data_IF_176587854266
#
_entry.id   IF_176587854266
#
_cell.length_a   1.000
_cell.length_b   1.000
_cell.length_c   1.000
_cell.angle_alpha   90.00
_cell.angle_beta   90.00
_cell.angle_gamma   90.00
#
_symmetry.space_group_name_H-M   'P 1'
#
loop_
_entity.id
_entity.type
_entity.pdbx_description
1 polymer ?
#
# COMPACT_ATOMS: atom_id res chain seq x y z
N UNK A 1 1.93 20.36 -7.75
CA UNK A 1 2.64 19.31 -9.11
C UNK A 1 1.57 19.41 -10.29
N UNK A 2 2.11 19.91 -11.35
CA UNK A 2 1.38 19.70 -12.69
C UNK A 2 1.15 18.22 -13.08
N UNK A 3 -0.11 17.36 -13.54
CA UNK A 3 0.04 16.28 -13.90
C UNK A 3 1.03 15.67 -14.77
N UNK A 4 1.54 16.34 -15.61
CA UNK A 4 2.91 15.86 -16.57
C UNK A 4 4.13 15.96 -15.89
N UNK A 5 4.17 16.26 -14.47
CA UNK A 5 5.09 16.26 -13.83
C UNK A 5 4.98 14.97 -13.17
N UNK A 6 3.93 14.64 -12.82
CA UNK A 6 3.77 13.39 -12.12
C UNK A 6 4.17 12.24 -13.08
N UNK A 7 3.60 12.13 -14.04
CA UNK A 7 3.53 11.00 -15.17
C UNK A 7 5.26 11.26 -15.82
N UNK A 8 5.75 11.87 -16.00
CA UNK A 8 7.52 12.08 -16.14
C UNK A 8 8.06 10.89 -14.82
N UNK A 9 7.54 11.29 -13.84
CA UNK A 9 8.74 10.52 -12.43
C UNK A 9 8.05 8.94 -12.16
N UNK A 10 6.71 8.78 -12.95
CA UNK A 10 6.43 7.67 -12.58
C UNK A 10 6.82 6.52 -13.92
N UNK A 11 7.47 7.38 -14.72
CA UNK A 11 8.33 6.51 -16.17
C UNK A 11 9.94 5.80 -15.81
N UNK A 12 9.77 6.11 -14.30
CA UNK A 12 11.19 5.63 -14.04
C UNK A 12 10.78 4.65 -13.10
N UNK A 13 9.87 3.95 -12.89
CA UNK A 13 8.85 3.13 -12.18
C UNK A 13 8.54 1.85 -12.96
N UNK A 14 8.44 0.57 -12.49
CA UNK A 14 7.72 -0.61 -12.91
C UNK A 14 6.71 -0.58 -12.00
N UNK A 15 5.24 -0.50 -13.41
CA UNK A 15 4.04 -0.25 -13.08
C UNK A 15 3.32 -2.12 -12.83
N UNK A 16 3.10 -2.50 -11.63
CA UNK A 16 2.42 -3.68 -11.51
C UNK A 16 1.44 -3.54 -11.47
N UNK A 17 0.37 -4.25 -12.08
CA UNK A 17 -0.73 -4.70 -12.48
C UNK A 17 -1.66 -5.16 -11.01
N UNK A 18 -2.75 -4.64 -10.66
CA UNK A 18 -3.38 -5.19 -9.55
C UNK A 18 -4.46 -6.26 -9.86
N UNK A 19 -4.00 -7.49 -9.58
CA UNK A 19 -4.50 -9.02 -9.20
C UNK A 19 -5.60 -9.26 -8.87
N UNK A 20 -6.68 -9.66 -9.32
CA UNK A 20 -7.82 -9.98 -8.11
C UNK A 20 -7.17 -10.53 -6.90
N UNK A 21 -6.39 -10.98 -6.62
CA UNK A 21 -5.66 -11.78 -5.08
C UNK A 21 -5.40 -10.28 -4.32
N UNK A 22 -4.64 -9.43 -4.92
CA UNK A 22 -4.51 -8.02 -4.48
C UNK A 22 -5.90 -7.72 -4.00
N UNK A 23 -7.28 -7.29 -4.75
CA UNK A 23 -8.37 -7.09 -4.16
C UNK A 23 -8.85 -7.87 -3.73
N UNK A 24 -8.94 -9.19 -3.16
CA UNK A 24 -9.17 -10.25 -2.36
C UNK A 24 -8.36 -9.68 -0.82
N UNK A 25 -7.54 -9.90 -0.98
CA UNK A 25 -6.35 -9.73 0.41
C UNK A 25 -6.92 -8.29 0.69
N UNK A 26 -6.79 -7.16 0.18
CA UNK A 26 -7.39 -5.68 0.29
C UNK A 26 -8.69 -5.55 1.07
N UNK A 27 -10.00 -6.30 0.63
CA UNK A 27 -11.11 -6.77 1.07
C UNK A 27 -10.98 -7.17 2.75
N UNK A 28 -10.54 -8.21 2.62
CA UNK A 28 -9.70 -8.83 4.16
C UNK A 28 -8.92 -7.82 5.25
N UNK A 29 -8.06 -7.12 4.87
CA UNK A 29 -7.77 -6.56 6.05
C UNK A 29 -8.61 -4.69 5.73
N UNK A 30 -9.43 -4.71 5.11
CA UNK A 30 -10.19 -3.22 5.41
C UNK A 30 -11.41 -3.57 6.29
N UNK A 31 -11.80 -4.67 6.23
CA UNK A 31 -12.81 -5.52 7.32
C UNK A 31 -12.32 -5.67 8.70
N UNK A 32 -10.89 -6.36 8.63
CA UNK A 32 -10.15 -6.36 10.06
C UNK A 32 -9.94 -4.94 10.70
N UNK A 33 -9.40 -3.92 9.46
CA UNK A 33 -8.91 -2.95 10.70
C UNK A 33 -9.50 -1.12 10.58
N UNK A 34 -10.65 -1.21 9.64
CA UNK A 34 -11.21 0.16 9.29
C UNK A 34 -11.69 0.33 10.45
N UNK A 35 -12.44 -0.72 11.71
CA UNK A 35 -13.28 -0.39 12.83
C UNK A 35 -11.78 0.46 13.64
N UNK A 36 -10.70 -0.48 13.93
CA UNK A 36 -9.97 -0.61 14.87
C UNK A 36 -9.09 0.56 14.75
N UNK A 37 -8.37 0.28 13.65
CA UNK A 37 -7.22 1.71 13.06
C UNK A 37 -7.80 2.58 11.78
N UNK A 38 -8.55 2.32 11.50
CA UNK A 38 -9.15 3.75 10.49
C UNK A 38 -8.46 3.13 9.12
N UNK A 39 -8.26 2.12 8.66
CA UNK A 39 -7.74 1.88 7.32
C UNK A 39 -8.44 1.72 6.60
N UNK A 40 -8.28 3.06 4.97
CA UNK A 40 -8.97 3.13 4.52
C UNK A 40 -9.03 1.77 2.86
N UNK A 41 -9.72 1.83 2.14
CA UNK A 41 -9.39 0.81 1.12
C UNK A 41 -8.03 1.42 0.32
N UNK A 42 -8.15 2.81 0.16
CA UNK A 42 -6.65 2.98 -0.65
C UNK A 42 -5.61 2.27 -0.12
N UNK A 43 -5.64 2.70 1.18
CA UNK A 43 -4.07 1.95 2.28
C UNK A 43 -4.15 0.45 1.99
N UNK A 44 -5.24 -0.14 2.33
CA UNK A 44 -5.24 -1.84 2.17
C UNK A 44 -4.80 -2.19 0.91
N UNK A 45 -5.35 -1.32 -0.38
CA UNK A 45 -4.85 -1.90 -1.79
C UNK A 45 -3.39 -1.90 -2.09
N UNK A 46 -2.45 -0.30 -1.81
CA UNK A 46 -1.34 -0.07 -1.93
C UNK A 46 -0.42 -1.43 -0.99
N UNK A 47 -1.06 -1.48 0.59
CA UNK A 47 -0.61 -3.07 1.56
C UNK A 47 -0.36 -4.45 0.99
N UNK A 48 -1.68 -4.71 -0.22
CA UNK A 48 -1.79 -5.73 -0.53
C UNK A 48 -0.81 -6.02 -1.82
N UNK A 49 -0.34 -4.80 -2.35
CA UNK A 49 0.56 -4.96 -3.26
C UNK A 49 2.20 -5.14 -2.43
N UNK A 50 2.30 -4.68 -1.49
CA UNK A 50 3.91 -5.01 -0.69
C UNK A 50 3.75 -6.43 -0.19
N UNK A 51 2.37 -6.83 0.36
CA UNK A 51 2.19 -8.26 0.83
C UNK A 51 2.58 -9.37 0.01
N UNK A 52 2.39 -9.30 -1.22
CA UNK A 52 2.56 -10.07 -2.34
C UNK A 52 3.35 -10.22 -3.19
N UNK A 53 4.55 -9.02 -3.09
CA UNK A 53 5.38 -8.88 -3.75
C UNK A 53 7.07 -8.73 -2.36
N UNK A 54 6.41 -9.08 -0.98
CA UNK A 54 7.21 -8.87 0.16
C UNK A 54 8.24 -8.04 -0.25
N UNK A 55 7.95 -6.68 -0.81
CA UNK A 55 8.61 -5.77 -1.05
C UNK A 55 8.17 -4.83 0.46
N UNK A 56 9.64 -3.78 0.94
CA UNK A 56 9.28 -3.02 1.96
C UNK A 56 8.44 -2.04 0.62
N UNK A 57 7.71 -0.95 2.05
CA UNK A 57 7.41 0.22 1.90
C UNK A 57 7.80 0.99 2.54
N UNK A 58 8.62 2.00 1.97
CA UNK A 58 8.95 2.98 2.40
C UNK A 58 7.77 4.51 3.13
N UNK A 59 7.38 4.72 3.83
CA UNK A 59 5.94 5.71 4.47
C UNK A 59 6.21 6.29 5.31
N UNK A 60 5.60 7.27 5.81
CA UNK A 60 5.44 8.17 7.03
C UNK A 60 4.33 7.47 8.08
N UNK A 61 3.19 7.12 6.80
CA UNK A 61 1.93 6.57 7.76
C UNK A 61 2.27 5.22 8.05
N UNK A 62 2.76 4.96 9.37
CA UNK A 62 3.22 3.94 10.09
C UNK A 62 2.06 2.86 10.44
N UNK A 63 1.20 3.88 11.12
CA UNK A 63 -0.14 3.65 12.15
C UNK A 63 -0.76 3.00 11.16
N UNK A 64 -0.92 2.73 9.72
CA UNK A 64 -2.21 1.94 9.19
C UNK A 64 -1.31 0.83 8.36
N UNK A 65 0.08 0.65 8.09
CA UNK A 65 0.88 0.20 7.23
C UNK A 65 1.86 -1.29 8.43
N UNK A 66 2.35 -0.87 9.96
CA UNK A 66 2.52 -1.50 10.96
C UNK A 66 1.66 -2.62 10.97
N UNK A 67 0.19 -2.27 10.83
CA UNK A 67 -1.13 -3.37 11.45
C UNK A 67 -1.54 -4.40 9.94
N UNK A 68 -0.77 -3.99 8.98
CA UNK A 68 -1.21 -4.98 7.96
C UNK A 68 -0.21 -5.82 7.16
N UNK A 69 1.40 -4.98 7.64
CA UNK A 69 2.49 -5.81 6.31
C UNK A 69 3.71 -5.75 7.51
N UNK A 70 3.12 -5.51 8.77
CA UNK A 70 4.62 -5.49 9.68
C UNK A 70 5.99 -4.97 9.73
N UNK A 71 6.91 -6.03 9.33
CA UNK A 71 8.31 -5.88 8.86
C UNK A 71 8.66 -5.25 7.47
N UNK A 72 7.63 -5.24 6.70
CA UNK A 72 7.53 -4.57 4.96
C UNK A 72 7.22 -2.83 5.37
N UNK A 73 6.51 -2.06 6.55
CA UNK A 73 6.97 -1.26 7.05
C UNK A 73 7.62 -0.25 7.61
N UNK A 74 8.90 -0.23 7.02
CA UNK A 74 10.13 0.76 7.76
C UNK A 74 9.52 1.79 7.54
N UNK A 75 10.17 2.78 8.44
CA UNK A 75 9.69 3.80 8.89
C UNK A 75 11.42 4.64 7.28
N UNK A 76 11.02 5.63 6.75
CA UNK A 76 11.53 6.40 6.36
C UNK A 76 12.06 6.84 7.13
N UNK A 77 13.33 6.94 7.38
CA UNK A 77 14.66 7.84 7.70
C UNK A 77 14.52 8.99 7.27
#
# INVERSE_FOLDING_TARGET
MSQARAVSVLRSFELVAAEQAVHDWSVQQLLKYQLSHRVGMADALIAAVSHRLQLPRYTPNLKHYTVMVGALAPRLC
#
